data_IF_169726232607
#
_entry.id   IF_169726232607
#
_cell.length_a   1.000
_cell.length_b   1.000
_cell.length_c   1.000
_cell.angle_alpha   90.00
_cell.angle_beta   90.00
_cell.angle_gamma   90.00
#
_symmetry.space_group_name_H-M   'P 1'
#
loop_
_entity.id
_entity.type
_entity.pdbx_description
1 polymer ?
#
# COMPACT_ATOMS: atom_id res chain seq x y z
N UNK A 1 -8.89 -1.94 21.74
CA UNK A 1 -7.85 -2.84 22.23
C UNK A 1 -8.13 -3.54 20.50
N UNK A 2 -6.86 -3.65 19.24
CA UNK A 2 -7.32 -4.21 18.52
C UNK A 2 -7.46 -5.14 18.37
N UNK A 3 -8.60 -5.82 17.26
CA UNK A 3 -8.58 -7.57 17.15
C UNK A 3 -7.68 -8.20 16.45
N UNK A 4 -6.65 -7.47 15.55
CA UNK A 4 -6.22 -7.99 14.72
C UNK A 4 -4.60 -7.59 15.29
N UNK A 5 -3.55 -9.07 15.22
CA UNK A 5 -2.13 -8.32 15.10
C UNK A 5 -1.82 -8.31 14.21
N UNK A 6 -0.81 -7.26 14.34
CA UNK A 6 -0.16 -6.91 13.06
C UNK A 6 1.14 -7.10 13.12
N UNK A 7 1.79 -7.46 12.11
CA UNK A 7 3.39 -8.17 12.40
C UNK A 7 4.22 -7.69 11.49
N UNK A 8 5.56 -7.33 11.43
CA UNK A 8 6.34 -7.43 9.95
C UNK A 8 6.50 -8.54 10.00
N UNK A 9 6.50 -8.87 8.05
CA UNK A 9 6.47 -10.03 7.75
C UNK A 9 7.60 -9.98 6.26
N UNK A 10 8.25 -11.32 6.11
CA UNK A 10 8.68 -10.85 4.43
C UNK A 10 7.11 -10.58 3.21
N UNK A 11 7.79 -9.49 2.76
CA UNK A 11 6.94 -9.18 1.94
C UNK A 11 7.01 -9.34 0.54
N UNK A 12 8.38 -9.89 -0.16
CA UNK A 12 8.21 -10.23 -1.55
C UNK A 12 7.47 -10.86 -1.89
N UNK A 13 6.99 -11.96 -1.55
CA UNK A 13 5.74 -13.35 -2.25
C UNK A 13 4.39 -12.16 -1.79
N UNK A 14 4.18 -11.90 -1.32
CA UNK A 14 3.13 -10.65 -1.39
C UNK A 14 2.96 -9.24 -2.30
N UNK A 15 3.97 -8.95 -1.96
CA UNK A 15 4.32 -7.52 -3.58
C UNK A 15 4.05 -8.53 -5.05
N UNK A 16 4.46 -9.32 -4.92
CA UNK A 16 4.39 -10.33 -6.28
C UNK A 16 2.78 -10.72 -6.70
N UNK A 17 2.04 -11.29 -5.45
CA UNK A 17 0.80 -11.51 -5.83
C UNK A 17 -0.14 -10.07 -5.68
N UNK A 18 0.11 -8.77 -5.11
CA UNK A 18 -0.32 -7.47 -5.55
C UNK A 18 -0.62 -7.12 -7.60
N UNK A 19 0.22 -7.95 -7.97
CA UNK A 19 1.03 -7.72 -9.38
C UNK A 19 1.70 -6.06 -9.63
N UNK A 20 2.28 -5.94 -8.31
CA UNK A 20 3.81 -5.00 -8.58
C UNK A 20 4.78 -5.75 -9.19
N UNK A 21 5.75 -5.19 -10.18
CA UNK A 21 6.87 -5.88 -10.59
C UNK A 21 7.82 -4.87 -9.90
N UNK A 22 8.23 -5.30 -8.55
CA UNK A 22 9.41 -4.53 -7.97
C UNK A 22 10.72 -5.48 -7.21
N UNK A 23 11.46 -4.72 -7.30
CA UNK A 23 12.81 -5.10 -7.01
C UNK A 23 13.49 -5.36 -5.61
N UNK A 24 13.82 -4.51 -5.28
CA UNK A 24 14.62 -3.76 -3.24
C UNK A 24 14.32 -3.10 -3.50
N UNK A 25 14.55 -2.34 -2.23
CA UNK A 25 13.72 -3.21 -0.57
C UNK A 25 12.23 -3.57 -0.38
N UNK A 26 11.72 -4.11 -0.03
CA UNK A 26 10.10 -4.15 0.64
C UNK A 26 10.51 -4.32 2.03
N UNK A 27 9.08 -3.73 2.69
CA UNK A 27 9.23 -3.36 3.93
C UNK A 27 7.72 -3.65 4.13
N UNK A 28 7.09 -4.68 4.49
CA UNK A 28 5.43 -5.07 4.64
C UNK A 28 5.31 -5.53 5.97
N UNK A 29 4.21 -5.47 6.46
CA UNK A 29 3.03 -5.96 7.53
C UNK A 29 1.78 -6.64 6.97
N UNK A 30 1.46 -7.25 7.70
CA UNK A 30 0.51 -8.24 7.98
C UNK A 30 -0.23 -8.48 9.23
N UNK A 31 -2.08 -8.10 9.33
CA UNK A 31 -2.91 -8.20 9.90
C UNK A 31 -3.32 -9.24 10.23
N UNK A 32 -3.59 -10.05 11.35
CA UNK A 32 -4.02 -11.14 11.71
C UNK A 32 -5.01 -11.66 12.18
N UNK A 33 -6.04 -12.09 12.11
CA UNK A 33 -7.57 -12.36 13.19
C UNK A 33 -7.33 -13.88 13.19
N UNK A 34 -6.55 -14.33 14.52
CA UNK A 34 -6.05 -15.40 15.01
C UNK A 34 -4.98 -15.44 13.93
N UNK A 35 -4.77 -16.91 13.60
CA UNK A 35 -4.34 -17.40 12.44
C UNK A 35 -4.74 -17.06 11.34
N UNK A 36 -5.56 -16.46 10.66
CA UNK A 36 -5.95 -16.06 9.31
C UNK A 36 -5.02 -14.90 9.23
N UNK A 37 -4.82 -14.97 7.80
CA UNK A 37 -4.48 -13.67 7.10
C UNK A 37 -5.93 -12.23 6.80
N UNK A 38 -5.86 -11.39 7.11
CA UNK A 38 -6.80 -10.96 6.76
C UNK A 38 -5.94 -9.47 5.81
N UNK A 39 -5.47 -9.09 6.15
CA UNK A 39 -4.29 -7.97 5.05
C UNK A 39 -3.38 -8.06 5.26
N UNK A 40 -2.70 -7.30 3.64
CA UNK A 40 -1.02 -7.19 4.10
C UNK A 40 -0.65 -5.51 3.15
N UNK A 41 0.40 -5.22 3.71
CA UNK A 41 0.51 -4.03 2.89
C UNK A 41 2.15 -3.46 3.01
N UNK A 42 2.42 -2.33 2.49
CA UNK A 42 3.47 -2.00 2.87
C UNK A 42 4.54 -1.18 1.95
N UNK A 43 5.40 -0.96 2.35
CA UNK A 43 6.23 -0.01 0.82
C UNK A 43 7.25 -0.93 0.21
N UNK A 44 7.34 -1.01 -1.06
CA UNK A 44 8.20 -1.50 -2.36
C UNK A 44 8.98 -0.09 -3.21
N UNK A 45 9.92 -0.58 -3.94
CA UNK A 45 11.15 0.05 -4.19
C UNK A 45 11.33 -0.45 -5.95
N UNK A 46 10.67 0.26 -7.15
CA UNK A 46 11.58 -0.36 -7.99
C UNK A 46 12.48 0.41 -8.85
N UNK A 47 13.55 -0.49 -9.68
CA UNK A 47 14.74 0.32 -10.40
C UNK A 47 14.35 1.11 -11.28
N UNK A 48 13.67 0.85 -12.24
CA UNK A 48 13.26 1.06 -13.16
C UNK A 48 12.17 1.35 -13.71
N UNK A 49 11.53 2.97 -13.80
CA UNK A 49 12.01 4.28 -12.68
C UNK A 49 11.43 3.89 -11.57
N UNK A 50 12.71 4.39 -10.69
CA UNK A 50 12.65 4.36 -9.46
C UNK A 50 11.82 5.12 -8.59
N UNK A 51 11.24 3.76 -8.21
CA UNK A 51 10.00 4.51 -7.41
C UNK A 51 9.23 4.12 -6.33
N UNK A 52 9.04 4.41 -5.03
CA UNK A 52 8.51 4.10 -4.08
C UNK A 52 6.61 4.05 -4.17
N UNK A 53 6.24 2.37 -4.13
CA UNK A 53 5.20 1.83 -4.29
C UNK A 53 4.49 1.65 -2.92
N UNK A 54 3.41 1.78 -2.30
CA UNK A 54 2.17 1.92 -1.99
C UNK A 54 1.63 0.27 -2.28
N UNK A 55 1.60 -0.60 -1.63
CA UNK A 55 0.95 -1.72 -1.80
C UNK A 55 0.22 -2.30 -0.48
N UNK A 56 -1.26 -2.55 -1.24
CA UNK A 56 -2.38 -3.16 0.00
C UNK A 56 -2.83 -4.56 -0.63
N UNK A 57 -2.74 -5.04 0.13
CA UNK A 57 -3.86 -6.52 -0.44
C UNK A 57 -4.78 -6.95 0.71
N UNK A 58 -6.04 -7.13 0.54
CA UNK A 58 -6.92 -7.85 1.31
C UNK A 58 -7.04 -9.01 1.20
N UNK A 59 -7.02 -10.44 2.10
CA UNK A 59 -7.21 -11.72 1.49
C UNK A 59 -8.26 -12.10 2.22
N UNK A 60 -9.08 -11.70 3.52
CA UNK A 60 -10.38 -11.88 3.98
C UNK A 60 -10.71 -10.57 4.57
N UNK A 61 -11.75 -10.02 3.42
CA UNK A 61 -12.59 -8.69 3.69
C UNK A 61 -13.44 -9.14 5.41
N UNK A 62 -13.39 -7.76 6.38
CA UNK A 62 -13.66 -7.70 7.07
C UNK A 62 -14.55 -5.85 7.33
N UNK A 63 -15.94 -6.36 8.08
CA UNK A 63 -16.11 -4.80 8.01
C UNK A 63 -15.22 -3.60 8.76
N UNK A 64 -14.38 -3.70 9.37
CA UNK A 64 -13.25 -3.06 10.26
C UNK A 64 -12.38 -2.83 9.57
N UNK A 65 -11.80 -3.20 8.19
CA UNK A 65 -10.61 -3.44 8.00
C UNK A 65 -10.41 -1.96 6.93
N UNK A 66 -11.10 -0.98 6.92
CA UNK A 66 -10.89 0.28 6.36
C UNK A 66 -10.40 1.27 7.62
N UNK A 67 -10.43 0.84 8.92
CA UNK A 67 -10.11 1.31 9.85
C UNK A 67 -8.28 1.38 9.91
N UNK A 68 -8.03 0.39 9.99
CA UNK A 68 -6.60 -0.55 9.59
C UNK A 68 -6.12 0.44 8.40
N UNK A 69 -6.82 0.26 7.11
CA UNK A 69 -5.96 0.85 6.12
C UNK A 69 -5.71 2.03 5.94
N UNK A 70 -6.77 3.10 6.57
CA UNK A 70 -6.44 4.34 7.03
C UNK A 70 -5.28 4.77 8.00
N UNK A 71 -4.96 3.92 8.83
CA UNK A 71 -4.13 3.94 10.04
C UNK A 71 -2.56 3.69 9.50
N UNK A 72 -3.28 2.75 8.83
CA UNK A 72 -1.37 2.02 8.28
C UNK A 72 -1.44 2.60 7.07
N UNK A 73 -2.09 3.26 6.24
CA UNK A 73 -1.55 3.89 5.13
C UNK A 73 -0.89 5.44 5.58
N UNK A 74 -1.32 6.17 6.07
CA UNK A 74 -0.85 7.44 7.09
C UNK A 74 0.77 6.83 7.51
N UNK A 75 0.54 5.35 8.47
CA UNK A 75 2.08 5.01 9.08
C UNK A 75 3.02 5.02 8.12
N UNK A 76 2.30 4.43 7.12
CA UNK A 76 3.72 4.11 5.25
C UNK A 76 3.94 5.97 4.95
N UNK A 77 3.36 6.44 4.52
CA UNK A 77 3.31 7.79 4.01
C UNK A 77 4.35 7.91 4.87
N UNK A 78 5.00 8.55 6.41
CA UNK A 78 5.45 8.95 7.53
C UNK A 78 6.64 7.66 7.42
N UNK A 79 6.72 6.85 7.06
CA UNK A 79 8.11 5.94 6.85
C UNK A 79 8.66 6.46 6.01
N UNK A 80 7.85 6.47 4.39
CA UNK A 80 8.58 7.18 3.40
C UNK A 80 8.96 8.25 3.55
N UNK A 81 8.66 9.20 4.20
CA UNK A 81 9.18 11.15 4.34
C UNK A 81 10.40 10.69 5.30
N UNK A 82 10.11 9.39 6.30
CA UNK A 82 11.19 9.31 7.10
C UNK A 82 12.88 8.96 5.83
N UNK A 83 12.27 8.23 5.09
CA UNK A 83 13.94 7.56 4.40
C UNK A 83 13.77 8.63 3.19
N UNK A 84 13.26 9.84 3.30
CA UNK A 84 13.59 10.81 2.21
C UNK A 84 13.39 10.72 0.88
N UNK A 85 11.63 9.53 0.59
CA UNK A 85 11.01 9.67 -0.17
C UNK A 85 9.54 11.09 -0.36
N UNK A 86 10.06 11.84 -1.50
CA UNK A 86 8.68 12.64 -2.07
C UNK A 86 7.58 12.34 -2.20
N UNK A 87 7.77 11.29 -3.11
CA UNK A 87 6.45 10.68 -3.76
C UNK A 87 6.58 9.25 -4.13
N UNK A 88 4.97 8.92 -3.64
CA UNK A 88 4.92 7.36 -3.35
C UNK A 88 3.63 7.26 -4.72
N UNK A 89 3.52 6.02 -5.28
CA UNK A 89 2.84 5.68 -6.19
C UNK A 89 2.35 4.41 -5.48
N UNK A 90 1.06 4.00 -6.17
CA UNK A 90 0.20 3.14 -6.04
C UNK A 90 -0.56 2.75 -7.03
N UNK A 91 -0.68 1.53 -7.30
CA UNK A 91 -2.20 0.93 -8.34
C UNK A 91 -3.11 1.11 -8.16
N UNK A 92 -4.38 1.48 -8.29
CA UNK A 92 -5.82 1.15 -7.96
C UNK A 92 -6.42 0.39 -8.48
N UNK A 93 -6.82 -1.15 -7.37
CA UNK A 93 -7.57 -1.72 -7.57
C UNK A 93 -8.97 -1.66 -8.35
N UNK A 94 -9.31 -1.16 -9.67
CA UNK A 94 -10.19 -1.56 -10.30
C UNK A 94 -11.65 -1.77 -9.27
N UNK A 95 -11.37 -3.27 -9.58
CA UNK A 95 -12.18 -4.56 -9.02
C UNK A 95 -13.51 -3.74 -7.82
N UNK A 96 -12.56 -2.99 -6.83
CA UNK A 96 -13.07 -2.30 -5.77
C UNK A 96 -13.67 -0.91 -5.84
N UNK A 97 -15.03 -0.80 -6.21
CA UNK A 97 -15.80 0.95 -6.21
C UNK A 97 -15.48 1.86 -5.53
N UNK A 98 -14.78 1.81 -4.49
CA UNK A 98 -14.53 2.26 -3.26
C UNK A 98 -12.96 2.76 -3.08
N UNK A 99 -12.32 1.93 -3.81
CA UNK A 99 -10.88 2.08 -3.94
C UNK A 99 -10.83 3.74 -4.79
N UNK A 100 -11.13 4.51 -5.43
CA UNK A 100 -11.01 5.68 -5.83
C UNK A 100 -11.46 6.83 -4.63
N UNK A 101 -12.10 6.75 -3.74
CA UNK A 101 -12.90 7.30 -3.21
C UNK A 101 -11.31 7.33 -1.48
N UNK A 102 -11.15 6.10 -1.68
CA UNK A 102 -10.17 5.77 -0.77
C UNK A 102 -8.81 6.76 -1.31
N UNK A 103 -8.42 6.44 -2.23
CA UNK A 103 -7.11 7.45 -2.88
C UNK A 103 -7.40 8.58 -2.72
N UNK A 104 -8.57 9.83 -3.14
CA UNK A 104 -8.78 10.78 -2.49
C UNK A 104 -8.58 10.92 -1.28
N UNK A 105 -9.06 10.67 -0.06
CA UNK A 105 -9.28 10.78 0.97
C UNK A 105 -7.64 10.37 1.25
N UNK A 106 -6.39 10.03 0.86
CA UNK A 106 -5.16 9.93 1.26
C UNK A 106 -4.59 10.66 0.61
N UNK A 107 -5.07 11.44 -0.55
CA UNK A 107 -4.56 12.88 -1.43
C UNK A 107 -3.68 11.91 -2.51
N UNK A 108 -4.16 10.88 -2.56
CA UNK A 108 -3.25 10.16 -4.17
C UNK A 108 -4.08 11.23 -5.00
N UNK A 109 -3.89 11.17 -6.42
CA UNK A 109 -3.87 11.91 -7.37
C UNK A 109 -3.79 10.73 -8.49
N UNK A 110 -4.66 11.50 -9.49
CA UNK A 110 -3.93 10.32 -10.67
C UNK A 110 -3.13 10.47 -11.66
N UNK A 111 -1.82 9.73 -11.67
CA UNK A 111 -0.73 9.84 -12.56
C UNK A 111 -0.55 9.34 -14.18
N UNK A 112 -1.14 8.24 -14.19
CA UNK A 112 -0.90 7.57 -15.25
C UNK A 112 -1.76 6.52 -15.80
N UNK A 113 -1.91 5.71 -16.43
CA UNK A 113 -2.33 4.42 -17.11
C UNK A 113 -0.71 3.84 -17.53
N UNK A 114 -0.25 2.41 -17.04
CA UNK A 114 0.66 2.08 -17.37
C UNK A 114 0.54 -0.08 -17.37
N UNK A 115 0.94 -0.11 -18.52
CA UNK A 115 0.32 -1.50 -18.80
C UNK A 115 -0.67 -1.89 -17.94
N UNK A 116 -1.64 -0.95 -18.75
CA UNK A 116 -3.00 -0.87 -18.48
C UNK A 116 -4.20 -0.89 -16.99
N UNK A 117 -3.07 -0.64 -16.15
CA UNK A 117 -3.53 -0.24 -14.96
C UNK A 117 -3.18 1.30 -14.73
N UNK A 118 -4.30 1.53 -13.40
CA UNK A 118 -3.99 3.17 -12.91
C UNK A 118 -3.13 3.05 -12.06
N UNK A 119 -2.15 4.07 -12.32
CA UNK A 119 -1.48 4.86 -11.37
C UNK A 119 -1.63 5.77 -10.92
N UNK A 120 -1.55 5.70 -9.77
CA UNK A 120 -1.84 7.03 -8.64
C UNK A 120 -0.49 7.71 -8.08
N UNK A 121 -0.49 9.07 -7.33
CA UNK A 121 0.65 9.44 -7.03
C UNK A 121 0.08 10.83 -5.90
N UNK A 122 1.37 10.14 -4.46
CA UNK A 122 1.04 11.14 -3.20
C UNK A 122 2.34 11.86 -3.24
N UNK A 123 2.44 13.01 -3.05
CA UNK A 123 3.33 13.88 -2.76
C UNK A 123 3.31 14.48 -1.57
N UNK A 124 4.53 14.34 -0.85
CA UNK A 124 5.25 14.41 0.51
C UNK A 124 4.51 16.14 0.43
N UNK A 125 4.07 16.86 1.24
CA UNK A 125 4.33 18.28 1.48
C UNK A 125 5.63 18.91 2.52
N UNK A 126 6.42 18.20 2.54
CA UNK A 126 7.58 18.38 2.81
C UNK A 126 8.63 18.69 2.04
N UNK A 127 8.32 18.99 0.86
CA UNK A 127 9.40 19.40 0.04
C UNK A 127 10.16 20.33 -0.17
#
# INVERSE_FOLDING_TARGET
MDKYRILTVDGRGLVAASGLDVDLPVFAKAAFDGEELVACWGLAWSAVPRRCWLFFHVENHRPDIGLIIRRETRKCFRHAEQLGETEVYTVRDVEFPSSMKLMRIFGFENFAVENGQEVWIWRSSRQ
#
